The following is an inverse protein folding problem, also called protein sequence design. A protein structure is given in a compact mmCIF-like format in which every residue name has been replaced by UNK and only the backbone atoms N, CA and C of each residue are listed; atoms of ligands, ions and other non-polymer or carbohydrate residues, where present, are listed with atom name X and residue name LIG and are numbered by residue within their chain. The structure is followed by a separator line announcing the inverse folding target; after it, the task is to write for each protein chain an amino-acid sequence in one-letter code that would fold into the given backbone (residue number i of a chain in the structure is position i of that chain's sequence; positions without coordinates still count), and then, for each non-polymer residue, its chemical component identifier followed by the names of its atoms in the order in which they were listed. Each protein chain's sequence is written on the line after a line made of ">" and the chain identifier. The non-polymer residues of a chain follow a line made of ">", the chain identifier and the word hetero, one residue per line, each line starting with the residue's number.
data_IF_366764809398
#
_entry.id   IF_366764809398
#
_cell.length_a   1.000
_cell.length_b   1.000
_cell.length_c   1.000
_cell.angle_alpha   90.00
_cell.angle_beta   90.00
_cell.angle_gamma   90.00
#
_symmetry.space_group_name_H-M   'P 1'
#
loop_
_entity.id
_entity.type
_entity.pdbx_description
1 polymer ?
#
# COMPACT_ATOMS: atom_id res chain seq x y z
N UNK A 1 -11.14 6.29 27.81
CA UNK A 1 -10.98 6.80 26.75
C UNK A 1 -10.54 7.86 26.17
N UNK A 2 -9.21 7.72 25.45
CA UNK A 2 -7.89 8.66 25.41
C UNK A 2 -8.66 9.92 24.38
N UNK A 3 -9.17 11.29 24.53
CA UNK A 3 -9.18 12.32 23.73
C UNK A 3 -7.75 12.39 22.43
N UNK A 4 -8.41 11.80 21.40
CA UNK A 4 -7.38 11.89 20.47
C UNK A 4 -7.60 13.50 19.55
N UNK A 5 -6.64 14.15 19.88
CA UNK A 5 -6.17 15.63 18.99
C UNK A 5 -6.40 15.74 18.04
N UNK A 6 -6.91 16.43 17.35
CA UNK A 6 -7.31 16.51 15.41
C UNK A 6 -5.98 17.47 15.18
N UNK A 7 -5.12 17.70 14.32
CA UNK A 7 -4.70 18.87 14.00
C UNK A 7 -4.79 19.40 12.54
N UNK A 8 -5.09 18.76 11.96
CA UNK A 8 -5.32 19.20 10.67
C UNK A 8 -5.93 17.61 9.50
N UNK A 9 -7.06 18.63 8.96
CA UNK A 9 -7.57 17.82 8.23
C UNK A 9 -7.54 18.66 6.51
N UNK A 10 -7.27 17.82 5.56
CA UNK A 10 -6.86 18.03 4.28
C UNK A 10 -7.74 17.38 3.14
N UNK A 11 -8.81 17.85 2.25
CA UNK A 11 -9.05 17.02 1.06
C UNK A 11 -8.20 16.65 0.48
N UNK A 12 -8.13 15.24 0.08
CA UNK A 12 -6.77 14.87 -1.05
C UNK A 12 -6.74 14.96 -2.26
N UNK A 13 -8.21 14.80 -3.25
CA UNK A 13 -8.45 15.71 -4.46
C UNK A 13 -9.76 15.91 -4.33
N UNK A 14 -10.52 17.26 -5.13
CA UNK A 14 -11.55 17.69 -5.68
C UNK A 14 -12.67 17.26 -5.64
N UNK A 15 -12.85 15.87 -6.10
CA UNK A 15 -13.62 15.00 -6.57
C UNK A 15 -13.62 13.88 -5.77
N UNK A 16 -13.16 13.30 -4.65
CA UNK A 16 -12.99 12.27 -3.99
C UNK A 16 -13.42 12.47 -1.93
N UNK A 17 -14.29 11.93 -1.94
CA UNK A 17 -14.56 11.41 -0.81
C UNK A 17 -13.48 11.59 0.33
N UNK A 18 -12.03 12.04 0.16
CA UNK A 18 -11.12 10.65 0.63
C UNK A 18 -9.99 12.94 1.86
N UNK A 19 -10.03 12.49 2.87
CA UNK A 19 -9.44 13.41 3.70
C UNK A 19 -7.56 12.56 4.69
N UNK A 20 -6.98 13.74 4.25
CA UNK A 20 -5.82 13.64 5.33
C UNK A 20 -5.85 13.90 6.60
N UNK A 21 -6.17 13.35 7.78
CA UNK A 21 -6.21 14.11 8.99
C UNK A 21 -4.94 13.60 10.07
N UNK A 22 -4.20 14.85 10.40
CA UNK A 22 -3.17 14.54 11.24
C UNK A 22 -3.78 14.66 12.51
N UNK A 23 -3.04 13.37 13.73
CA UNK A 23 -3.19 13.57 15.10
C UNK A 23 -1.93 13.57 15.43
N UNK A 24 -2.14 13.99 16.69
CA UNK A 24 -0.71 14.64 17.71
C UNK A 24 -0.10 13.20 17.68
N UNK A 25 -0.30 12.24 17.54
CA UNK A 25 0.32 10.63 17.35
C UNK A 25 0.86 10.14 16.16
N UNK A 26 0.24 10.62 15.13
CA UNK A 26 -0.16 9.97 13.90
C UNK A 26 0.07 10.62 12.55
N UNK A 27 0.15 10.16 11.62
CA UNK A 27 -0.34 10.92 10.23
C UNK A 27 -1.55 9.47 9.63
N UNK A 28 -2.49 10.20 9.24
CA UNK A 28 -3.92 8.88 9.46
C UNK A 28 -4.62 9.67 8.33
N UNK A 29 -5.06 8.69 7.26
CA UNK A 29 -5.76 8.99 5.80
C UNK A 29 -7.22 8.29 6.16
N UNK A 30 -8.45 9.22 6.48
CA UNK A 30 -9.38 8.73 6.59
C UNK A 30 -10.40 8.71 5.25
N UNK A 31 -10.60 7.86 4.73
CA UNK A 31 -11.55 7.57 3.61
C UNK A 31 -13.05 6.96 4.06
N UNK A 32 -14.18 7.60 4.00
CA UNK A 32 -14.88 6.55 4.48
C UNK A 32 -15.04 5.42 5.12
N UNK A 33 -14.81 6.21 6.18
CA UNK A 33 -14.92 6.13 7.92
C UNK A 33 -13.05 4.61 8.41
N UNK A 34 -12.71 4.82 6.83
CA UNK A 34 -11.35 4.10 7.32
C UNK A 34 -9.85 4.59 7.20
N UNK A 35 -9.34 3.92 8.06
CA UNK A 35 -7.96 4.40 8.23
C UNK A 35 -6.77 4.02 7.58
N UNK A 36 -5.78 4.93 6.79
CA UNK A 36 -4.31 3.86 6.22
C UNK A 36 -3.63 4.44 6.99
N UNK A 37 -2.86 3.40 7.65
CA UNK A 37 -1.28 3.75 7.81
C UNK A 37 -0.93 3.31 6.79
N UNK A 38 0.77 3.89 6.55
CA UNK A 38 1.79 3.08 6.24
C UNK A 38 3.52 3.73 5.40
N UNK A 39 3.92 3.15 5.30
CA UNK A 39 5.64 3.64 4.74
C UNK A 39 5.67 3.20 3.49
N UNK A 40 4.35 3.59 2.67
CA UNK A 40 4.51 3.39 0.88
C UNK A 40 5.69 4.19 -0.08
N UNK A 41 6.37 3.42 -0.45
CA UNK A 41 7.06 2.86 -1.51
C UNK A 41 6.82 3.45 -2.83
N UNK A 42 7.14 4.31 -3.55
CA UNK A 42 7.38 4.05 -5.00
C UNK A 42 8.35 3.74 -5.78
N UNK A 43 8.47 3.24 -6.81
CA UNK A 43 9.72 2.72 -7.52
C UNK A 43 9.66 2.80 -9.30
N UNK A 44 10.02 3.68 -9.61
CA UNK A 44 9.89 3.82 -11.20
C UNK A 44 11.03 3.98 -11.86
N UNK A 45 10.80 3.46 -13.05
CA UNK A 45 11.70 3.72 -14.14
C UNK A 45 10.45 4.39 -15.20
N UNK A 46 11.64 5.43 -15.90
CA UNK A 46 10.82 6.38 -16.72
C UNK A 46 11.75 7.05 -17.61
N UNK A 47 11.63 7.13 -19.22
CA UNK A 47 12.66 7.80 -20.04
C UNK A 47 14.10 7.08 -19.70
N UNK A 48 14.10 6.08 -19.22
CA UNK A 48 15.41 5.64 -18.64
C UNK A 48 16.07 6.13 -17.49
N UNK A 49 15.74 7.00 -16.68
CA UNK A 49 15.67 7.49 -15.08
C UNK A 49 14.87 6.59 -14.04
N UNK A 50 16.01 6.21 -13.17
CA UNK A 50 15.19 5.27 -11.95
C UNK A 50 15.07 6.51 -10.95
N UNK A 51 14.37 6.87 -10.17
CA UNK A 51 13.33 7.08 -9.06
C UNK A 51 12.80 6.15 -8.02
N UNK A 52 12.87 6.81 -6.83
CA UNK A 52 12.33 6.33 -5.55
C UNK A 52 11.39 6.98 -4.98
N UNK A 53 10.51 7.25 -4.53
CA UNK A 53 9.56 7.88 -3.72
C UNK A 53 9.18 7.41 -2.59
N UNK A 54 8.67 8.17 -1.46
CA UNK A 54 8.12 7.97 -0.23
C UNK A 54 6.42 8.59 -0.87
N UNK A 55 5.50 8.42 0.09
CA UNK A 55 4.46 8.72 -0.27
C UNK A 55 3.86 9.81 -0.92
N UNK A 56 4.53 11.26 -0.55
CA UNK A 56 4.69 12.46 -1.11
C UNK A 56 5.91 13.22 -1.48
N UNK A 57 7.06 12.48 -1.60
CA UNK A 57 8.42 13.58 -2.27
C UNK A 57 9.26 12.20 -2.91
N UNK A 58 9.58 12.55 -4.03
CA UNK A 58 10.56 11.83 -4.40
C UNK A 58 11.79 11.92 -3.55
N UNK A 59 12.71 11.22 -3.26
CA UNK A 59 14.07 11.08 -2.45
C UNK A 59 15.34 11.12 -3.02
N UNK A 60 16.34 11.51 -2.68
CA UNK A 60 17.65 11.69 -3.27
C UNK A 60 18.01 10.50 -2.85
N UNK A 61 18.94 9.71 -3.45
CA UNK A 61 19.81 8.64 -3.45
C UNK A 61 20.83 9.22 -2.15
N UNK A 62 20.45 8.25 -1.18
CA UNK A 62 21.53 8.42 -0.12
C UNK A 62 21.97 6.98 0.66
N UNK A 63 23.00 6.76 1.44
CA UNK A 63 23.26 5.40 2.10
C UNK A 63 22.35 4.96 3.34
N UNK A 64 22.02 6.09 3.78
CA UNK A 64 21.03 6.50 5.20
C UNK A 64 19.90 6.52 5.16
N UNK A 65 18.86 6.19 3.83
CA UNK A 65 17.49 6.30 3.24
C UNK A 65 16.85 4.72 3.24
N UNK A 66 16.59 4.33 3.84
CA UNK A 66 15.62 3.28 3.73
C UNK A 66 14.84 2.78 2.76
N UNK A 67 14.58 3.49 2.29
CA UNK A 67 13.70 3.57 0.59
C UNK A 67 14.93 3.08 -0.39
N UNK A 68 16.12 3.74 -0.61
CA UNK A 68 17.29 3.68 -1.38
C UNK A 68 17.71 2.21 -0.93
N UNK A 69 18.38 2.19 -0.01
CA UNK A 69 18.53 1.03 0.76
C UNK A 69 18.26 -0.32 -0.09
N UNK A 70 16.89 -0.21 0.44
CA UNK A 70 16.14 -1.09 -0.09
C UNK A 70 16.21 -1.63 -1.80
N UNK A 71 15.90 -0.27 -2.35
CA UNK A 71 16.14 -0.34 -3.59
C UNK A 71 17.18 -1.06 -4.24
N UNK A 72 18.18 -0.71 -3.59
CA UNK A 72 19.67 -0.96 -4.39
C UNK A 72 19.74 -2.28 -3.68
N UNK A 73 19.28 -2.77 -2.81
CA UNK A 73 20.05 -4.15 -1.67
C UNK A 73 18.83 -5.29 -2.68
N UNK A 74 17.72 -5.06 -3.22
CA UNK A 74 16.35 -6.11 -4.03
C UNK A 74 16.25 -5.93 -5.55
N UNK A 75 17.72 -5.15 -5.67
CA UNK A 75 18.44 -4.75 -7.60
C UNK A 75 16.41 -4.48 -8.11
N UNK A 76 15.74 -3.46 -7.58
CA UNK A 76 14.67 -3.07 -8.44
C UNK A 76 14.91 -2.08 -9.01
N UNK A 77 15.96 -1.70 -9.20
CA UNK A 77 16.39 -0.68 -10.73
C UNK A 77 16.27 -1.56 -11.64
N UNK A 78 17.09 -2.61 -11.44
CA UNK A 78 17.26 -3.82 -13.00
C UNK A 78 16.05 -4.21 -13.54
N UNK A 79 15.58 -4.65 -12.18
CA UNK A 79 14.01 -5.52 -12.56
C UNK A 79 12.96 -4.72 -13.09
N UNK A 80 12.76 -3.37 -12.78
CA UNK A 80 12.22 -2.14 -13.59
C UNK A 80 12.80 -2.26 -14.85
N UNK A 81 13.73 -2.02 -15.05
CA UNK A 81 14.92 -1.92 -16.18
C UNK A 81 14.56 -2.99 -17.44
N UNK A 82 14.62 -4.02 -16.78
CA UNK A 82 14.25 -5.41 -17.18
C UNK A 82 12.67 -5.53 -18.28
N UNK A 83 11.99 -4.63 -17.88
CA UNK A 83 10.70 -4.63 -18.22
C UNK A 83 10.54 -3.63 -19.74
N UNK A 84 11.20 -3.25 -19.94
CA UNK A 84 11.33 -2.31 -21.43
C UNK A 84 9.90 -1.46 -21.45
N UNK A 85 9.84 -0.53 -20.31
CA UNK A 85 8.75 0.10 -20.41
C UNK A 85 8.79 1.35 -19.34
N UNK A 86 8.40 2.52 -19.32
CA UNK A 86 7.89 3.26 -18.19
C UNK A 86 7.19 2.77 -17.22
N UNK A 87 7.44 2.22 -16.18
CA UNK A 87 6.59 1.61 -15.40
C UNK A 87 7.26 2.31 -13.87
N UNK A 88 6.08 2.24 -12.79
CA UNK A 88 6.00 2.15 -11.20
C UNK A 88 5.80 1.44 -10.57
N UNK A 89 6.72 0.93 -9.66
CA UNK A 89 5.97 -0.48 -8.77
C UNK A 89 5.34 0.66 -7.20
N UNK A 90 4.16 0.54 -6.71
CA UNK A 90 3.52 0.83 -5.50
C UNK A 90 4.18 -0.23 -4.73
N UNK A 91 4.45 0.10 -3.41
CA UNK A 91 4.75 -1.16 -2.12
C UNK A 91 4.34 -0.31 -0.64
N UNK A 92 4.35 -1.21 0.11
CA UNK A 92 4.79 -1.24 1.29
C UNK A 92 5.89 -1.75 1.74
N UNK A 93 6.59 -0.86 2.62
CA UNK A 93 8.08 -1.06 3.13
C UNK A 93 7.63 -1.70 4.57
N UNK A 94 7.89 -2.82 5.13
CA UNK A 94 7.80 -3.05 6.52
C UNK A 94 8.97 -3.98 7.43
N UNK A 95 9.22 -3.71 8.04
CA UNK A 95 10.46 -5.00 9.00
C UNK A 95 11.27 -3.83 10.32
N UNK A 96 12.65 -4.39 10.31
CA UNK A 96 13.01 -3.58 11.17
C UNK A 96 13.31 -1.92 11.04
N UNK A 97 12.79 -1.33 12.36
CA UNK A 97 13.46 0.41 12.19
C UNK A 97 11.87 0.71 11.24
N UNK A 98 11.05 0.11 10.92
CA UNK A 98 9.65 0.53 10.74
C UNK A 98 8.48 -0.02 11.15
N UNK A 99 7.69 0.67 12.06
CA UNK A 99 6.12 0.48 12.44
C UNK A 99 6.76 -0.54 13.66
N UNK A 100 7.39 -0.45 14.30
CA UNK A 100 8.01 -1.22 15.52
C UNK A 100 8.37 -2.98 15.39
N UNK A 101 8.19 -3.19 13.32
CA UNK A 101 8.65 -4.69 13.12
C UNK A 101 7.26 -5.40 13.59
N UNK A 102 6.22 -5.03 13.59
CA UNK A 102 5.27 -5.91 14.32
C UNK A 102 5.22 -7.50 13.50
N UNK A 103 5.00 -7.83 12.29
CA UNK A 103 5.34 -8.91 11.47
C UNK A 103 6.95 -9.64 12.01
N UNK A 104 7.42 -9.02 12.77
CA UNK A 104 8.83 -9.34 12.88
C UNK A 104 9.40 -10.32 11.94
N UNK A 105 9.62 -9.64 11.01
CA UNK A 105 10.83 -9.82 9.87
C UNK A 105 12.56 -9.40 10.17
N UNK A 106 13.01 -10.18 9.63
CA UNK A 106 14.65 -10.23 9.80
C UNK A 106 15.06 -8.93 9.06
N UNK A 107 14.47 -8.46 7.80
CA UNK A 107 14.74 -7.42 7.53
C UNK A 107 14.01 -6.17 6.64
N UNK A 108 13.92 -4.63 6.22
CA UNK A 108 13.40 -4.14 5.42
C UNK A 108 12.86 -4.71 4.61
N UNK A 109 11.84 -5.01 3.92
CA UNK A 109 11.22 -5.25 2.81
C UNK A 109 10.08 -4.43 2.37
N UNK A 110 9.91 -4.45 1.05
CA UNK A 110 8.96 -4.15 -0.27
C UNK A 110 8.29 -5.17 -0.48
N UNK A 111 6.68 -5.07 0.00
CA UNK A 111 5.77 -5.51 -0.67
C UNK A 111 4.79 -4.99 -1.74
N UNK A 112 5.10 -5.21 -2.74
CA UNK A 112 4.22 -4.36 -4.14
C UNK A 112 2.81 -4.60 -4.14
N UNK A 113 1.89 -3.87 -4.30
CA UNK A 113 0.62 -3.85 -4.39
C UNK A 113 -0.21 -3.05 -5.19
N UNK A 114 0.67 -2.39 -6.20
CA UNK A 114 0.35 -2.06 -7.48
C UNK A 114 1.57 -2.03 -8.40
N UNK A 115 1.21 -2.27 -9.37
CA UNK A 115 1.77 -1.47 -10.96
C UNK A 115 1.34 -0.49 -11.96
N UNK A 116 1.76 0.38 -12.47
CA UNK A 116 0.98 1.30 -13.04
C UNK A 116 2.28 1.77 -14.06
N UNK A 117 1.45 1.52 -15.12
CA UNK A 117 2.15 1.87 -16.72
C UNK A 117 2.06 3.17 -16.70
N UNK A 118 3.01 4.15 -16.68
CA UNK A 118 3.34 5.49 -16.94
C UNK A 118 2.46 6.20 -18.01
N UNK A 119 3.09 5.42 -19.53
CA UNK A 119 2.80 5.54 -20.54
C UNK A 119 1.56 5.73 -21.33
N UNK A 120 0.79 4.53 -20.62
CA UNK A 120 -0.54 4.68 -20.18
C UNK A 120 -1.40 5.06 -19.46
N UNK A 121 -0.97 6.13 -18.55
CA UNK A 121 -1.60 6.38 -17.24
C UNK A 121 -2.32 5.27 -16.84
N UNK A 122 -2.33 3.84 -16.88
CA UNK A 122 -2.59 2.97 -16.03
C UNK A 122 -2.53 2.33 -14.58
N UNK A 123 -3.29 1.29 -13.97
CA UNK A 123 -3.06 0.40 -13.06
C UNK A 123 -2.71 -0.81 -14.09
N UNK A 124 -1.82 -1.64 -13.81
CA UNK A 124 -1.98 -2.94 -14.18
C UNK A 124 -3.03 -3.86 -13.17
N UNK A 125 -4.42 -4.46 -13.97
CA UNK A 125 -5.06 -5.13 -13.66
C UNK A 125 -4.49 -6.37 -12.47
N UNK A 126 -5.04 -7.39 -11.76
CA UNK A 126 -4.87 -8.41 -11.49
C UNK A 126 -4.03 -9.29 -11.64
N UNK A 127 -4.64 -9.62 -12.79
CA UNK A 127 -3.57 -10.14 -13.55
C UNK A 127 -2.47 -9.83 -13.97
N UNK A 128 -2.45 -8.90 -14.74
CA UNK A 128 -1.24 -7.98 -15.21
C UNK A 128 -0.16 -7.74 -14.49
N UNK A 129 -0.64 -7.29 -13.12
CA UNK A 129 -0.05 -7.29 -11.61
C UNK A 129 1.19 -8.75 -11.33
N UNK A 130 0.34 -9.87 -10.92
CA UNK A 130 0.59 -10.93 -10.72
C UNK A 130 1.73 -11.74 -11.79
N UNK A 131 1.68 -11.20 -12.66
CA UNK A 131 2.29 -11.68 -13.86
C UNK A 131 3.63 -11.07 -13.99
N UNK A 132 3.72 -9.56 -13.56
CA UNK A 132 4.90 -8.43 -13.31
C UNK A 132 5.31 -9.02 -12.36
N UNK A 133 4.83 -9.30 -11.21
CA UNK A 133 5.37 -9.39 -9.58
C UNK A 133 5.95 -10.57 -9.90
N UNK A 134 5.35 -12.01 -10.42
CA UNK A 134 6.45 -12.67 -10.67
C UNK A 134 7.39 -13.15 -11.81
N UNK A 135 7.47 -12.57 -12.90
CA UNK A 135 8.54 -12.55 -14.00
C UNK A 135 9.48 -11.50 -13.42
N UNK A 136 9.48 -10.82 -13.29
CA UNK A 136 10.45 -9.52 -12.87
C UNK A 136 10.90 -9.91 -10.95
N UNK A 137 10.43 -10.94 -10.34
CA UNK A 137 10.88 -11.16 -9.14
C UNK A 137 10.90 -10.45 -8.28
N UNK A 138 9.39 -10.04 -7.58
CA UNK A 138 8.78 -8.94 -6.38
C UNK A 138 8.10 -9.54 -5.73
N UNK A 139 8.07 -9.27 -4.48
CA UNK A 139 7.10 -9.93 -3.29
C UNK A 139 6.04 -9.24 -3.71
N UNK A 140 4.90 -9.51 -3.62
CA UNK A 140 3.47 -9.03 -3.70
C UNK A 140 2.66 -9.03 -2.19
N UNK A 141 2.05 -8.12 -1.86
CA UNK A 141 1.62 -8.40 -0.76
C UNK A 141 0.64 -9.43 -0.86
N UNK A 142 0.22 -10.11 0.58
CA UNK A 142 -0.51 -11.43 0.55
C UNK A 142 -1.97 -11.31 -0.25
N UNK A 143 -2.14 -12.17 -0.96
CA UNK A 143 -3.06 -12.28 -1.87
C UNK A 143 -4.24 -13.24 -0.85
N UNK A 144 -5.29 -12.95 -0.23
CA UNK A 144 -6.44 -13.88 0.71
C UNK A 144 -7.31 -14.52 -0.09
N UNK A 145 -7.90 -14.16 -1.08
CA UNK A 145 -8.90 -14.88 -1.58
C UNK A 145 -9.41 -13.91 -3.37
N UNK A 146 -8.92 -14.95 -4.26
CA UNK A 146 -10.11 -14.53 -5.25
C UNK A 146 -10.55 -14.86 -6.63
N UNK A 147 -11.67 -15.95 -6.25
CA UNK A 147 -12.88 -15.93 -6.11
C UNK A 147 -13.87 -15.40 -5.12
N UNK A 148 -13.72 -14.01 -4.69
CA UNK A 148 -14.59 -13.36 -3.72
C UNK A 148 -15.13 -12.53 -4.21
N UNK A 149 -16.76 -12.97 -4.26
CA UNK A 149 -17.99 -12.46 -4.44
C UNK A 149 -18.21 -11.42 -3.39
N UNK A 150 -18.58 -9.59 -3.21
CA UNK A 150 -18.55 -8.98 -2.62
C UNK A 150 -20.12 -8.67 -2.53
N UNK A 151 -21.00 -9.34 -1.48
CA UNK A 151 -22.14 -9.21 -1.22
C UNK A 151 -22.43 -9.16 0.18
N UNK A 152 -21.12 -8.54 0.88
CA UNK A 152 -21.27 -8.22 2.57
C UNK A 152 -22.32 -7.03 2.48
N UNK A 153 -22.62 -6.88 3.72
CA UNK A 153 -22.53 -5.56 4.54
C UNK A 153 -21.76 -5.25 5.05
N UNK A 154 -21.63 -3.69 5.04
CA UNK A 154 -20.27 -3.14 5.46
C UNK A 154 -19.86 -3.62 7.08
N UNK A 155 -21.27 -4.12 8.19
CA UNK A 155 -20.51 -5.01 9.43
C UNK A 155 -19.95 -5.81 9.31
N UNK A 156 -20.43 -6.98 7.84
CA UNK A 156 -19.78 -8.32 7.59
C UNK A 156 -18.28 -7.83 7.08
N UNK A 157 -18.00 -7.15 6.49
CA UNK A 157 -16.89 -6.54 6.17
C UNK A 157 -15.58 -6.07 7.10
N UNK A 158 -16.12 -5.43 8.55
CA UNK A 158 -15.44 -5.63 9.42
C UNK A 158 -15.15 -6.55 10.09
N UNK A 159 -16.31 -7.17 9.94
CA UNK A 159 -16.14 -8.84 10.67
C UNK A 159 -14.57 -9.70 9.87
N UNK A 160 -15.08 -9.28 9.00
CA UNK A 160 -13.55 -9.97 7.33
C UNK A 160 -12.45 -9.96 7.51
N UNK A 161 -12.37 -7.88 7.95
CA UNK A 161 -11.06 -7.52 8.24
C UNK A 161 -10.75 -7.79 9.19
N UNK A 162 -11.20 -8.28 10.42
CA UNK A 162 -10.52 -9.10 11.70
C UNK A 162 -9.96 -10.50 11.29
N UNK A 163 -8.97 -10.85 11.84
CA UNK A 163 -7.61 -11.84 11.92
C UNK A 163 -6.61 -11.92 11.95
N UNK A 164 -5.56 -12.73 11.46
CA UNK A 164 -4.50 -12.39 12.13
C UNK A 164 -3.50 -12.31 10.20
N UNK A 165 -2.41 -11.92 10.71
CA UNK A 165 -2.04 -11.50 9.00
C UNK A 165 -1.31 -12.81 8.84
N UNK A 166 -1.46 -13.16 7.25
CA UNK A 166 -0.58 -14.24 6.88
C UNK A 166 1.07 -13.94 6.62
N UNK A 167 1.71 -12.73 6.96
CA UNK A 167 3.43 -12.84 6.79
C UNK A 167 3.51 -13.05 8.25
N UNK A 168 2.65 -13.21 9.71
CA UNK A 168 2.48 -13.62 11.29
C UNK A 168 1.60 -13.65 11.70
N UNK A 169 1.10 -14.97 11.77
CA UNK A 169 0.32 -15.44 12.62
C UNK A 169 -0.23 -15.21 14.06
N UNK A 170 0.89 -15.04 14.51
CA UNK A 170 0.66 -14.49 16.00
C UNK A 170 0.54 -13.00 16.96
N UNK A 171 -0.03 -12.16 15.16
CA UNK A 171 -0.21 -10.34 15.31
C UNK A 171 -2.07 -10.69 14.02
N UNK A 172 -2.18 -9.98 14.58
CA UNK A 172 -3.48 -9.57 14.22
C UNK A 172 -3.15 -8.57 12.27
N UNK A 173 -3.64 -8.72 11.77
CA UNK A 173 -3.68 -7.70 10.05
C UNK A 173 -4.22 -6.87 10.80
N UNK A 174 -3.68 -5.68 9.88
CA UNK A 174 -4.45 -4.08 10.31
C UNK A 174 -5.70 -4.18 9.81
N UNK A 175 -5.59 -4.57 8.65
CA UNK A 175 -7.36 -5.00 7.66
C UNK A 175 -7.10 -5.84 6.51
N UNK A 176 -7.62 -5.34 5.24
CA UNK A 176 -7.85 -5.97 3.80
C UNK A 176 -8.33 -4.56 3.16
N UNK A 177 -7.79 -5.25 2.49
CA UNK A 177 -8.01 -4.73 0.62
C UNK A 177 -8.34 -5.26 -0.22
N UNK A 178 -9.95 -4.15 -0.87
CA UNK A 178 -10.58 -5.22 -1.55
C UNK A 178 -10.24 -4.61 -2.90
N UNK A 179 -10.59 -4.99 -3.96
CA UNK A 179 -9.82 -4.91 -5.67
C UNK A 179 -10.84 -5.59 -6.19
N UNK A 180 -11.06 -4.86 -7.27
CA UNK A 180 -11.81 -5.33 -8.57
C UNK A 180 -10.55 -6.53 -9.73
N UNK A 181 -11.11 -7.14 -10.16
CA UNK A 181 -9.96 -8.37 -10.69
C UNK A 181 -9.42 -7.74 -11.99
N UNK A 182 -10.19 -6.87 -12.63
CA UNK A 182 -10.13 -6.15 -13.55
C UNK A 182 -10.03 -4.68 -13.25
N UNK A 183 -9.46 -3.75 -13.76
CA UNK A 183 -8.88 -1.96 -12.96
C UNK A 183 -10.42 -1.98 -13.62
N UNK A 184 -10.95 -1.50 -12.54
CA UNK A 184 -12.32 -0.32 -12.93
C UNK A 184 -12.57 0.99 -12.54
N UNK A 185 -12.85 1.79 -12.51
CA UNK A 185 -13.11 2.92 -12.33
C UNK A 185 -15.15 3.77 -12.45
N UNK A 186 -15.17 4.41 -11.13
CA UNK A 186 -16.50 5.13 -10.91
C UNK A 186 -16.00 6.27 -10.93
N UNK A 187 -17.18 6.92 -11.84
CA UNK A 187 -17.31 8.64 -11.99
C UNK A 187 -17.04 9.44 -10.54
N UNK A 188 -17.53 8.52 -9.39
CA UNK A 188 -17.42 9.68 -8.01
C UNK A 188 -16.15 8.74 -7.22
N UNK A 189 -16.16 7.64 -7.04
CA UNK A 189 -15.03 6.94 -6.37
C UNK A 189 -13.61 7.10 -6.96
N UNK A 190 -13.53 7.20 -7.94
CA UNK A 190 -12.18 7.16 -8.98
C UNK A 190 -11.99 5.30 -8.64
N UNK A 191 -11.24 5.14 -8.97
CA UNK A 191 -10.74 3.79 -8.72
C UNK A 191 -11.33 2.86 -7.52
N UNK A 192 -12.28 1.31 -8.00
CA UNK A 192 -12.43 1.03 -7.25
C UNK A 192 -11.61 -0.26 -6.39
N UNK A 193 -11.23 0.62 -5.78
CA UNK A 193 -10.31 0.09 -4.50
C UNK A 193 -11.05 0.48 -3.00
N UNK A 194 -11.12 -0.46 -2.21
CA UNK A 194 -11.36 0.33 -0.96
C UNK A 194 -10.82 -1.11 0.24
N UNK A 195 -10.57 -0.24 1.06
CA UNK A 195 -9.83 -1.46 2.08
C UNK A 195 -11.40 -1.44 3.93
N UNK A 196 -10.85 -2.05 4.42
CA UNK A 196 -11.56 -2.26 5.37
C UNK A 196 -10.97 -2.95 6.72
N UNK A 197 -10.00 -1.72 7.63
CA UNK A 197 -9.52 -2.10 9.18
C UNK A 197 -9.88 -2.75 9.69
N UNK A 198 -9.15 -3.37 10.77
CA UNK A 198 -9.88 -4.16 11.42
C UNK A 198 -9.65 -3.04 13.14
N UNK A 199 -10.73 -3.35 13.32
CA UNK A 199 -11.29 -2.08 14.67
C UNK A 199 -10.20 -2.77 15.82
N UNK A 200 -9.86 -4.06 16.34
CA UNK A 200 -9.09 -4.64 17.15
C UNK A 200 -7.97 -4.20 16.85
N UNK A 201 -7.10 -4.30 15.92
CA UNK A 201 -5.68 -3.89 15.43
C UNK A 201 -5.63 -2.72 16.38
N UNK A 202 -6.54 -1.35 15.60
CA UNK A 202 -6.30 -0.27 16.38
C UNK A 202 -6.54 0.54 17.53
N UNK A 203 -7.25 -0.98 18.44
CA UNK A 203 -7.60 -0.62 19.84
C UNK A 203 -6.49 -1.03 20.29
N UNK A 204 -5.83 -2.37 19.79
CA UNK A 204 -4.84 -2.75 20.44
C UNK A 204 -3.33 -1.91 20.46
N UNK A 205 -3.07 -1.04 19.40
CA UNK A 205 -2.07 -0.56 18.39
C UNK A 205 -1.80 1.09 18.32
N UNK A 206 -2.82 1.54 18.54
CA UNK A 206 -2.97 2.96 18.76
C UNK A 206 -3.56 3.96 19.70
#
# INVERSE_FOLDING_TARGET
>A
MKLVKLKSIKKIQSDSKRFDIETEKTHNFFANDILVHNSSMTAFIKDGEFGVCSRNLELRETDKNTFWIIARRDDIESKLRACGRNVAVQGEVIGPGIQKNRYKLKQPSLFIFNVFYIDNYKYADFKEFTEFAKDYGFDAVPILNTEYVLDNTVDELVELSKGTSTLNTEIQREGIIMRTLVEETDVELGRLSFKCVNPEYLLKFE
#
